data_IF_569437075432
#
_entry.id   IF_569437075432
#
_cell.length_a   1.000
_cell.length_b   1.000
_cell.length_c   1.000
_cell.angle_alpha   90.00
_cell.angle_beta   90.00
_cell.angle_gamma   90.00
#
_symmetry.space_group_name_H-M   'P 1'
#
loop_
_entity.id
_entity.type
_entity.pdbx_description
1 polymer ?
#
# COMPACT_ATOMS: atom_id res chain seq x y z
N UNK A 1 -9.93 -0.38 21.34
CA UNK A 1 -9.74 0.29 19.87
C UNK A 1 -10.04 -0.02 18.76
N UNK A 2 -10.58 0.76 18.39
CA UNK A 2 -10.70 0.42 16.67
C UNK A 2 -9.48 0.82 16.02
N UNK A 3 -9.28 -0.26 15.01
CA UNK A 3 -8.04 -0.28 14.14
C UNK A 3 -8.67 0.06 12.82
N UNK A 4 -8.38 1.24 12.25
CA UNK A 4 -8.31 2.01 10.47
C UNK A 4 -7.96 1.16 10.20
N UNK A 5 -8.37 0.90 8.83
CA UNK A 5 -8.00 -0.18 7.42
C UNK A 5 -7.55 0.74 6.41
N UNK A 6 -6.77 1.60 6.34
CA UNK A 6 -5.90 2.36 4.98
C UNK A 6 -5.24 1.62 3.43
N UNK A 7 -5.86 2.72 2.61
CA UNK A 7 -4.41 2.31 1.55
C UNK A 7 -3.15 3.23 1.64
N UNK A 8 -2.16 2.81 1.69
CA UNK A 8 -1.27 4.04 1.99
C UNK A 8 -0.42 4.16 0.50
N UNK A 9 -0.11 5.27 0.31
CA UNK A 9 0.59 5.53 -1.39
C UNK A 9 1.97 6.08 -0.97
N UNK A 10 2.60 5.43 -1.67
CA UNK A 10 4.48 5.47 -1.52
C UNK A 10 5.09 6.41 -2.63
N UNK A 11 5.78 7.59 -2.32
CA UNK A 11 6.87 7.95 -3.23
C UNK A 11 7.51 7.17 -3.76
N UNK A 12 7.79 6.18 -5.34
CA UNK A 12 8.92 5.86 -5.94
C UNK A 12 10.11 6.55 -6.88
N UNK A 13 10.33 7.85 -6.26
CA UNK A 13 11.22 8.82 -6.59
C UNK A 13 11.18 9.58 -7.88
N UNK A 14 12.03 8.75 -9.01
CA UNK A 14 11.99 9.75 -9.94
C UNK A 14 11.00 8.73 -10.97
N UNK A 15 9.74 7.28 -10.33
CA UNK A 15 9.00 7.04 -10.93
C UNK A 15 8.02 7.89 -10.95
N UNK A 16 7.58 8.57 -9.67
CA UNK A 16 6.44 9.40 -9.34
C UNK A 16 6.54 10.74 -9.79
N UNK A 17 7.30 11.03 -10.60
CA UNK A 17 7.53 12.35 -11.29
C UNK A 17 7.89 12.29 -12.75
N UNK A 18 7.25 13.82 -13.33
CA UNK A 18 7.49 13.85 -14.80
C UNK A 18 6.91 13.32 -15.70
N UNK A 19 7.53 12.69 -16.70
CA UNK A 19 7.03 11.93 -17.73
C UNK A 19 7.07 10.37 -17.33
N UNK A 20 8.08 9.84 -16.09
CA UNK A 20 7.89 8.49 -15.91
C UNK A 20 6.65 8.08 -14.94
N UNK A 21 5.93 9.42 -14.29
CA UNK A 21 4.80 9.02 -13.60
C UNK A 21 3.29 8.84 -14.94
N UNK A 22 3.68 9.67 -15.58
CA UNK A 22 2.69 9.46 -16.81
C UNK A 22 2.87 7.90 -17.95
N UNK A 23 3.92 7.46 -17.95
CA UNK A 23 4.59 6.24 -18.44
C UNK A 23 3.91 5.15 -17.38
N UNK A 24 4.13 5.38 -16.42
CA UNK A 24 4.10 4.57 -14.93
C UNK A 24 2.12 4.34 -14.41
N UNK A 25 1.63 5.29 -14.53
CA UNK A 25 0.45 5.29 -14.45
C UNK A 25 -0.07 5.69 -13.57
N UNK A 26 -0.63 4.14 -12.41
CA UNK A 26 -0.98 3.58 -11.23
C UNK A 26 0.55 3.45 -10.24
N UNK A 27 1.24 2.24 -11.13
CA UNK A 27 2.40 2.47 -10.72
C UNK A 27 3.41 2.83 -10.80
N UNK A 28 3.26 4.15 -10.88
CA UNK A 28 4.33 5.41 -10.33
C UNK A 28 4.85 5.91 -9.00
N UNK A 29 3.36 5.23 -8.06
CA UNK A 29 3.57 4.63 -6.72
C UNK A 29 3.41 3.45 -6.08
N UNK A 30 4.29 3.50 -5.39
CA UNK A 30 4.27 2.32 -4.56
C UNK A 30 2.52 2.39 -3.70
N UNK A 31 1.81 1.02 -3.25
CA UNK A 31 0.69 0.37 -2.81
C UNK A 31 0.89 -0.27 -1.55
N UNK A 32 0.34 -0.07 -0.21
CA UNK A 32 0.18 -1.07 -0.13
C UNK A 32 -1.12 -0.91 1.30
N UNK A 33 -1.21 -1.30 2.23
CA UNK A 33 -2.31 -1.63 3.56
C UNK A 33 -1.66 -1.73 4.75
N UNK A 34 -1.95 0.02 5.20
CA UNK A 34 -1.47 0.22 6.79
C UNK A 34 -2.94 -0.14 7.91
N UNK A 35 -2.60 -0.93 8.32
CA UNK A 35 -3.63 -1.10 9.68
C UNK A 35 -2.72 -0.17 11.05
N UNK A 36 -4.02 0.78 11.22
CA UNK A 36 -3.19 1.85 12.28
C UNK A 36 -4.85 2.20 13.48
N UNK A 37 -4.21 2.51 14.75
CA UNK A 37 -5.49 2.85 15.87
C UNK A 37 -6.26 3.81 15.36
N UNK A 38 -7.51 3.87 15.29
CA UNK A 38 -8.13 5.36 15.08
C UNK A 38 -7.87 6.27 16.32
N UNK A 39 -7.38 7.47 15.95
CA UNK A 39 -6.94 8.24 17.10
C UNK A 39 -5.46 8.36 17.54
N UNK A 40 -4.82 7.77 17.13
CA UNK A 40 -3.00 7.76 17.67
C UNK A 40 -2.62 8.08 16.23
N UNK A 41 -1.65 8.80 16.37
CA UNK A 41 -1.18 9.79 15.00
C UNK A 41 0.26 8.53 14.55
N UNK A 42 0.59 7.50 15.52
CA UNK A 42 1.98 6.97 15.47
C UNK A 42 2.34 5.47 16.06
N UNK A 43 1.13 5.34 16.63
CA UNK A 43 1.53 4.16 17.81
C UNK A 43 0.85 2.66 17.29
N UNK A 44 1.50 1.16 17.26
CA UNK A 44 0.80 -0.06 16.83
C UNK A 44 0.41 0.03 15.59
N UNK A 45 1.24 0.99 14.56
CA UNK A 45 0.32 0.61 13.04
C UNK A 45 1.60 -0.49 12.36
N UNK A 46 0.47 -1.16 11.45
CA UNK A 46 1.62 -2.31 10.40
C UNK A 46 0.98 -2.55 9.25
N UNK A 47 2.24 -2.28 7.81
CA UNK A 47 2.12 -2.47 7.18
C UNK A 47 1.92 -3.41 6.65
N UNK A 48 1.30 -3.72 5.31
CA UNK A 48 1.44 -5.14 4.42
C UNK A 48 1.40 -4.60 2.75
N UNK A 49 2.52 -5.17 2.00
CA UNK A 49 2.49 -4.97 0.74
C UNK A 49 3.15 -6.09 -0.21
N UNK A 50 2.90 -6.45 -1.71
CA UNK A 50 3.57 -6.66 -2.28
C UNK A 50 4.70 -5.91 -2.60
N UNK A 51 5.85 -6.85 -2.70
CA UNK A 51 7.35 -6.27 -3.03
C UNK A 51 7.97 -6.90 -3.96
N UNK A 52 8.52 -6.63 -4.76
CA UNK A 52 10.02 -7.58 -5.61
C UNK A 52 11.34 -6.94 -5.50
N UNK A 53 11.33 -6.17 -3.95
CA UNK A 53 12.63 -5.53 -3.73
C UNK A 53 13.39 -6.25 -3.51
N UNK A 54 14.46 -5.95 -3.86
CA UNK A 54 16.19 -6.88 -4.37
C UNK A 54 16.77 -5.35 -3.69
N UNK A 55 17.75 -5.98 -2.74
CA UNK A 55 19.16 -5.12 -2.18
C UNK A 55 20.27 -6.03 -1.89
N UNK A 56 21.02 -5.19 -2.47
CA UNK A 56 22.80 -5.68 -2.15
C UNK A 56 23.16 -5.60 -0.40
N UNK A 57 23.20 -7.20 0.02
CA UNK A 57 23.60 -7.37 1.46
C UNK A 57 24.86 -6.81 1.79
N UNK A 58 24.83 -5.52 2.50
CA UNK A 58 26.00 -4.77 2.70
C UNK A 58 27.69 -5.70 2.79
N UNK A 59 27.16 -6.79 3.61
CA UNK A 59 28.21 -7.49 4.40
C UNK A 59 28.87 -9.17 3.33
N UNK A 60 27.51 -9.23 2.50
CA UNK A 60 28.13 -10.35 1.23
C UNK A 60 28.02 -10.09 0.18
N UNK A 61 27.85 -8.56 -0.17
CA UNK A 61 27.61 -8.19 -1.54
C UNK A 61 27.19 -9.01 -2.17
N UNK A 62 25.86 -9.66 -2.06
CA UNK A 62 25.21 -10.68 -2.79
C UNK A 62 23.37 -9.95 -2.88
N UNK A 63 22.78 -10.29 -3.62
CA UNK A 63 21.17 -10.00 -3.77
C UNK A 63 20.79 -11.15 -3.12
N UNK A 64 19.79 -10.54 -2.21
CA UNK A 64 18.92 -11.00 -1.17
C UNK A 64 17.60 -11.69 -1.97
N UNK A 65 17.29 -11.27 -3.64
CA UNK A 65 16.11 -11.18 -4.41
C UNK A 65 16.48 -11.33 -5.24
N UNK A 66 17.50 -11.72 -6.08
CA UNK A 66 18.29 -11.76 -7.21
C UNK A 66 17.53 -12.18 -8.11
N UNK A 67 16.23 -12.48 -8.44
CA UNK A 67 15.24 -12.63 -9.09
C UNK A 67 14.31 -11.73 -9.43
N UNK A 68 14.10 -11.32 -8.35
CA UNK A 68 12.68 -10.27 -7.87
C UNK A 68 11.39 -10.44 -7.71
N UNK A 69 11.43 -12.14 -6.93
CA UNK A 69 10.29 -12.60 -7.31
C UNK A 69 9.79 -11.67 -6.48
N UNK A 70 8.50 -11.98 -6.19
CA UNK A 70 6.97 -11.34 -5.89
C UNK A 70 6.64 -11.77 -3.86
N UNK A 71 6.80 -11.44 -3.32
CA UNK A 71 6.59 -11.89 -1.61
C UNK A 71 5.59 -10.91 -1.34
N UNK A 72 4.86 -11.19 -0.38
CA UNK A 72 3.97 -10.46 0.74
C UNK A 72 5.44 -9.77 2.10
N UNK A 73 5.36 -8.72 2.54
CA UNK A 73 6.14 -7.50 2.78
C UNK A 73 5.30 -7.26 4.30
N UNK A 74 5.57 -7.73 5.68
CA UNK A 74 5.09 -7.08 6.70
C UNK A 74 6.03 -6.13 7.27
N UNK A 75 5.47 -5.04 7.68
CA UNK A 75 6.24 -3.69 8.07
C UNK A 75 5.66 -3.52 9.87
N UNK A 76 6.43 -3.20 10.71
CA UNK A 76 5.94 -2.88 11.66
C UNK A 76 6.92 -1.07 12.16
N UNK A 77 6.29 -0.17 13.17
CA UNK A 77 6.31 0.54 13.37
C UNK A 77 8.48 0.45 13.42
N UNK A 78 8.74 -0.44 14.09
CA UNK A 78 10.39 -0.78 14.24
C UNK A 78 11.07 -1.14 13.32
N UNK A 79 10.47 -1.44 11.34
CA UNK A 79 11.11 -1.07 10.52
C UNK A 79 11.40 0.38 10.10
N UNK A 80 12.52 0.19 9.77
CA UNK A 80 13.94 1.54 9.57
C UNK A 80 13.26 2.30 8.02
N UNK A 81 12.25 1.59 7.14
CA UNK A 81 11.59 1.71 6.33
C UNK A 81 10.22 1.94 6.19
N UNK A 82 9.55 1.68 7.81
CA UNK A 82 8.22 2.27 8.12
C UNK A 82 7.84 3.64 7.77
N UNK A 83 7.16 3.97 6.89
CA UNK A 83 6.36 5.63 6.78
C UNK A 83 7.71 6.41 5.87
N UNK A 84 9.09 5.64 5.58
CA UNK A 84 9.35 6.15 4.43
C UNK A 84 8.56 6.36 2.99
N UNK A 85 9.07 7.50 2.72
CA UNK A 85 8.29 8.04 1.28
C UNK A 85 6.48 7.45 1.57
N UNK A 86 6.09 7.72 2.65
CA UNK A 86 4.64 7.76 2.76
C UNK A 86 3.98 9.02 2.36
N UNK A 87 3.35 9.33 1.00
CA UNK A 87 2.49 10.56 0.61
C UNK A 87 1.08 10.89 1.45
N UNK A 88 0.59 9.49 1.95
CA UNK A 88 -0.88 9.87 2.47
C UNK A 88 -1.49 8.30 2.57
N UNK A 89 -2.53 8.61 3.44
CA UNK A 89 -3.31 7.46 4.09
C UNK A 89 -4.70 7.28 3.58
N UNK A 90 -5.19 6.46 2.65
CA UNK A 90 -7.05 6.53 2.36
C UNK A 90 -7.40 5.42 3.27
N UNK A 91 -8.53 6.08 4.07
CA UNK A 91 -9.27 5.25 5.10
C UNK A 91 -10.39 4.73 4.38
N UNK A 92 -10.70 2.85 3.92
CA UNK A 92 -11.44 2.39 3.25
C UNK A 92 -11.83 1.23 4.01
N UNK A 93 -11.92 1.34 5.45
CA UNK A 93 -12.34 0.04 6.21
C UNK A 93 -11.95 0.58 7.94
N UNK A 94 -12.62 -0.87 8.76
CA UNK A 94 -12.39 -0.71 9.70
C UNK A 94 -11.61 -2.28 10.41
N UNK A 95 -11.25 -2.49 11.00
CA UNK A 95 -10.73 -4.04 11.53
C UNK A 95 -11.48 -4.31 12.80
N UNK A 96 -12.37 -5.18 12.73
CA UNK A 96 -13.19 -5.68 13.72
C UNK A 96 -12.08 -5.96 15.46
N UNK A 97 -12.96 -6.12 16.29
CA UNK A 97 -12.01 -5.61 17.68
C UNK A 97 -11.63 -6.78 18.04
N UNK A 98 -12.15 -8.03 17.43
CA UNK A 98 -11.89 -9.49 17.98
C UNK A 98 -10.60 -10.17 16.81
N UNK A 99 -10.26 -9.31 15.31
CA UNK A 99 -9.18 -9.69 14.87
C UNK A 99 -7.69 -9.15 15.17
N UNK A 100 -6.65 -10.80 15.66
CA UNK A 100 -5.49 -10.15 15.95
C UNK A 100 -4.49 -10.01 14.86
N UNK A 101 -3.22 -9.46 14.70
CA UNK A 101 -2.48 -9.18 13.88
C UNK A 101 -1.93 -10.42 13.17
N UNK A 102 -1.76 -11.78 13.42
CA UNK A 102 -1.93 -12.92 12.89
C UNK A 102 -2.98 -13.47 12.08
N UNK A 103 -4.16 -12.76 12.48
CA UNK A 103 -5.71 -13.26 11.02
C UNK A 103 -5.46 -12.02 10.76
N UNK A 104 -4.41 -10.71 10.60
CA UNK A 104 -4.49 -10.28 9.15
C UNK A 104 -3.64 -10.65 8.73
N UNK A 105 -2.27 -11.04 9.28
CA UNK A 105 -1.35 -11.39 8.55
C UNK A 105 -1.56 -12.93 7.84
N UNK A 106 -2.15 -13.35 8.19
CA UNK A 106 -3.26 -14.85 7.70
C UNK A 106 -4.19 -14.73 6.10
N UNK A 107 -4.88 -13.32 6.60
CA UNK A 107 -5.81 -13.14 5.49
C UNK A 107 -4.85 -12.32 4.07
N UNK A 108 -3.96 -11.14 4.65
CA UNK A 108 -3.46 -10.89 3.49
C UNK A 108 -2.64 -11.85 2.65
N UNK A 109 -1.71 -13.01 3.66
CA UNK A 109 -1.29 -14.03 2.54
C UNK A 109 -2.08 -15.04 1.65
N UNK A 110 -3.44 -14.70 1.90
CA UNK A 110 -4.45 -15.04 0.66
C UNK A 110 -4.33 -14.69 -0.49
N UNK A 111 -4.01 -13.35 -0.07
CA UNK A 111 -4.03 -12.30 -1.83
C UNK A 111 -2.85 -13.06 -2.42
N UNK A 112 -3.66 -12.94 -3.98
CA UNK A 112 -2.55 -13.51 -5.06
C UNK A 112 -1.38 -12.36 -5.12
N UNK A 113 -0.17 -12.62 -5.15
CA UNK A 113 1.06 -12.51 -5.59
C UNK A 113 1.16 -11.90 -6.97
N UNK A 114 1.77 -10.54 -7.11
CA UNK A 114 2.13 -10.36 -8.85
C UNK A 114 1.91 -11.35 -9.69
N UNK A 115 1.89 -11.49 -10.80
CA UNK A 115 2.43 -12.16 -11.56
C UNK A 115 3.02 -11.86 -12.86
N UNK A 116 4.78 -12.10 -12.48
CA UNK A 116 5.68 -11.54 -13.82
C UNK A 116 5.51 -12.18 -15.46
N UNK A 117 5.43 -11.03 -16.08
CA UNK A 117 5.64 -11.28 -17.92
C UNK A 117 3.94 -11.53 -18.36
N UNK A 118 3.15 -11.01 -17.41
CA UNK A 118 1.89 -11.27 -17.98
C UNK A 118 1.24 -9.52 -18.43
N UNK A 119 0.29 -10.37 -19.51
CA UNK A 119 -0.55 -8.60 -20.13
C UNK A 119 -1.93 -8.95 -19.57
N UNK A 120 -2.75 -7.85 -18.79
CA UNK A 120 -1.74 -6.23 -17.83
C UNK A 120 -0.84 -7.11 -16.82
N UNK A 121 0.03 -5.73 -17.23
CA UNK A 121 1.27 -5.74 -15.95
C UNK A 121 1.16 -6.44 -15.06
N UNK A 122 1.11 -7.17 -13.67
CA UNK A 122 0.76 -7.61 -12.74
C UNK A 122 2.00 -6.85 -11.44
N UNK A 123 2.12 -5.71 -10.81
CA UNK A 123 2.19 -4.97 -9.70
C UNK A 123 1.78 -4.86 -7.74
N UNK A 124 2.26 -4.30 -7.06
CA UNK A 124 2.07 -4.08 -5.92
C UNK A 124 0.87 -3.25 -6.51
N UNK A 125 0.14 -2.42 -6.97
CA UNK A 125 -1.43 -1.84 -7.55
C UNK A 125 -2.26 -3.07 -7.75
N UNK A 126 -2.08 -3.71 -8.76
CA UNK A 126 -2.78 -5.35 -8.59
C UNK A 126 -2.82 -5.87 -7.07
N UNK A 127 -2.16 -6.32 -6.46
CA UNK A 127 -2.38 -6.88 -5.21
C UNK A 127 -2.62 -5.98 -4.05
N UNK A 128 -2.77 -4.42 -3.85
CA UNK A 128 -3.46 -3.77 -3.22
C UNK A 128 -4.88 -3.70 -3.59
N UNK A 129 -5.25 -3.54 -4.76
CA UNK A 129 -6.53 -4.01 -5.35
C UNK A 129 -7.10 -5.27 -4.74
N UNK A 130 -6.79 -6.05 -4.60
CA UNK A 130 -7.04 -7.58 -4.54
C UNK A 130 -6.94 -7.86 -3.32
N UNK A 131 -6.40 -7.10 -2.20
CA UNK A 131 -6.51 -7.07 -0.75
C UNK A 131 -7.54 -6.57 -0.42
N UNK A 132 -7.82 -5.29 -1.18
CA UNK A 132 -9.34 -4.40 -1.03
C UNK A 132 -10.28 -4.80 -1.44
N UNK A 133 -10.39 -6.08 -2.49
CA UNK A 133 -11.34 -6.91 -2.65
C UNK A 133 -11.66 -8.13 -1.76
N UNK A 134 -10.49 -8.61 -1.34
CA UNK A 134 -10.45 -9.33 0.08
C UNK A 134 -11.10 -9.22 0.86
N UNK A 135 -11.04 -7.66 1.44
CA UNK A 135 -11.92 -6.72 2.88
C UNK A 135 -12.93 -6.60 2.35
N UNK A 136 -13.20 -6.47 1.66
CA UNK A 136 -14.58 -6.16 0.89
C UNK A 136 -15.72 -7.12 1.33
N UNK A 137 -14.93 -8.55 0.68
CA UNK A 137 -15.63 -10.07 0.87
C UNK A 137 -16.05 -10.37 2.14
N UNK A 138 -15.05 -9.78 3.20
CA UNK A 138 -14.85 -10.23 4.54
C UNK A 138 -15.84 -9.51 5.54
N UNK A 139 -16.81 -8.14 4.87
CA UNK A 139 -16.89 -6.83 5.38
C UNK A 139 -16.42 -5.80 5.83
N UNK A 140 -15.01 -5.99 6.09
CA UNK A 140 -13.98 -5.07 6.87
C UNK A 140 -13.95 -3.61 6.12
N UNK A 141 -14.04 -3.97 4.77
CA UNK A 141 -13.92 -2.09 4.07
C UNK A 141 -15.56 -2.30 3.05
N UNK A 142 -15.42 -1.08 3.01
CA UNK A 142 -16.51 -0.55 2.95
C UNK A 142 -16.54 -0.33 1.27
N UNK A 143 -18.04 -1.68 0.49
CA UNK A 143 -18.00 -1.47 -0.83
C UNK A 143 -18.21 -0.05 -1.29
N UNK A 144 -17.29 -0.11 -2.45
CA UNK A 144 -17.30 0.60 -3.59
C UNK A 144 -16.42 0.36 -4.69
N UNK A 145 -16.75 0.95 -6.14
CA UNK A 145 -16.46 0.66 -7.50
C UNK A 145 -14.48 0.48 -7.56
N UNK A 146 -13.97 -0.50 -7.63
CA UNK A 146 -12.35 -0.68 -7.48
C UNK A 146 -11.64 0.55 -8.85
N UNK A 147 -12.10 0.62 -10.09
CA UNK A 147 -11.50 1.20 -10.71
C UNK A 147 -11.63 2.87 -10.26
N UNK A 148 -12.84 3.42 -10.02
CA UNK A 148 -12.94 4.64 -9.67
C UNK A 148 -12.22 5.22 -8.31
N UNK A 149 -12.46 4.21 -7.46
CA UNK A 149 -11.40 4.31 -6.48
C UNK A 149 -9.72 4.17 -6.75
N UNK A 150 -9.43 3.85 -8.04
CA UNK A 150 -8.00 3.56 -8.22
C UNK A 150 -7.28 4.91 -9.35
N UNK A 151 -8.54 5.29 -9.62
CA UNK A 151 -8.40 6.53 -10.42
C UNK A 151 -8.15 7.63 -9.19
N UNK A 152 -9.17 7.20 -8.33
CA UNK A 152 -9.02 8.73 -7.27
C UNK A 152 -7.70 8.55 -6.10
N UNK A 153 -7.15 7.51 -5.86
CA UNK A 153 -5.92 7.09 -5.25
C UNK A 153 -5.19 7.17 -6.07
N UNK A 154 -4.99 7.37 -6.84
CA UNK A 154 -3.89 7.77 -8.18
C UNK A 154 -3.89 9.90 -8.20
N UNK A 155 -5.18 10.57 -8.25
CA UNK A 155 -4.88 11.28 -7.94
C UNK A 155 -5.07 12.35 -6.99
N UNK A 156 -5.07 11.73 -5.92
CA UNK A 156 -4.71 11.46 -4.20
C UNK A 156 -3.29 11.46 -4.43
N UNK A 157 -2.60 10.72 -4.60
CA UNK A 157 -0.86 10.56 -4.96
C UNK A 157 -0.58 11.78 -5.50
N UNK A 158 -0.51 12.26 -6.81
CA UNK A 158 -0.58 13.60 -7.25
C UNK A 158 -0.59 14.52 -6.69
N UNK A 159 -1.55 14.52 -5.96
CA UNK A 159 -1.39 15.77 -5.40
C UNK A 159 -1.02 16.07 -4.27
N UNK A 160 -0.33 14.81 -3.22
CA UNK A 160 0.26 14.37 -1.83
C UNK A 160 2.19 15.10 -2.26
N UNK A 161 2.05 14.71 -3.49
CA UNK A 161 3.39 14.92 -3.98
C UNK A 161 3.96 16.23 -4.44
N UNK A 162 2.80 17.47 -4.22
CA UNK A 162 3.32 18.44 -4.26
C UNK A 162 3.42 19.24 -3.46
N UNK A 163 5.24 19.56 -3.42
CA UNK A 163 5.43 20.19 -2.17
C UNK A 163 5.02 21.58 -1.95
N UNK A 164 4.94 21.85 -0.44
CA UNK A 164 4.14 22.77 0.33
C UNK A 164 3.25 23.52 -0.50
N UNK A 165 1.62 22.92 -1.76
CA UNK A 165 0.39 23.44 -2.17
C UNK A 165 -0.26 22.16 -1.86
N UNK A 166 -0.26 20.51 -1.10
CA UNK A 166 -1.00 19.77 -1.58
C UNK A 166 -2.30 19.79 -0.90
N UNK A 167 -4.08 19.62 -1.38
CA UNK A 167 -4.88 20.51 -0.97
C UNK A 167 -5.28 19.21 -0.39
N UNK A 168 -5.03 17.76 -0.89
CA UNK A 168 -5.05 16.86 0.33
C UNK A 168 -4.64 16.39 1.61
N UNK A 169 -5.43 15.88 2.74
CA UNK A 169 -5.30 15.42 4.05
C UNK A 169 -4.68 14.08 3.81
N UNK A 170 -2.76 14.30 5.17
CA UNK A 170 -2.29 13.14 5.28
C UNK A 170 -3.38 11.82 5.06
N UNK A 171 -4.44 11.62 5.55
CA UNK A 171 -5.51 10.94 6.32
C UNK A 171 -6.60 11.52 5.39
N UNK A 172 -7.11 10.73 4.23
CA UNK A 172 -8.10 10.80 3.59
C UNK A 172 -9.08 9.84 3.84
N UNK A 173 -10.25 10.23 3.56
CA UNK A 173 -11.61 9.05 3.43
C UNK A 173 -12.20 9.26 2.07
N UNK A 174 -12.17 7.73 1.57
CA UNK A 174 -12.56 7.67 0.39
C UNK A 174 -14.26 8.02 0.16
N UNK A 175 -14.50 9.12 0.02
CA UNK A 175 -16.33 9.22 0.06
C UNK A 175 -16.82 9.45 -1.39
N UNK A 176 -17.38 8.15 -1.37
CA UNK A 176 -18.73 8.32 -2.59
C UNK A 176 -19.74 8.96 -3.06
#
# INVERSE_FOLDING_TARGET
MSRLITLALYDRDNFSRGNARRTFGYEAYHWGIIIMPEGSQERDCIAFEATDASTIDPVTFRMNNPTMDWFMRRKDESDPEFGTKLLGCIIIGQVPDAISNAQLEALFGTVPLPVKNTHPQQSCVTWAIDAIRVLQKQGWASQFELNGFKDWALYYADERIKTGLSREPEIAYYRV
#
